data_IF_638818717587
#
_entry.id   IF_638818717587
#
_cell.length_a   1.000
_cell.length_b   1.000
_cell.length_c   1.000
_cell.angle_alpha   90.00
_cell.angle_beta   90.00
_cell.angle_gamma   90.00
#
_symmetry.space_group_name_H-M   'P 1'
#
loop_
_entity.id
_entity.type
_entity.pdbx_description
1 polymer ?
#
# COMPACT_ATOMS: atom_id res chain seq x y z
N UNK A 1 -13.03 -0.14 0.71
CA UNK A 1 -12.53 1.05 0.53
C UNK A 1 -11.25 1.12 -0.82
N UNK A 2 -11.42 2.83 -1.15
CA UNK A 2 -10.37 2.76 -2.17
C UNK A 2 -8.79 2.93 -1.73
N UNK A 3 -7.70 3.22 -2.60
CA UNK A 3 -6.59 3.36 -1.95
C UNK A 3 -6.17 4.42 -1.42
N UNK A 4 -7.22 5.93 -1.62
CA UNK A 4 -6.94 7.06 -1.53
C UNK A 4 -7.76 6.88 0.47
N UNK A 5 -8.62 5.95 0.30
CA UNK A 5 -9.26 6.04 1.36
C UNK A 5 -8.76 5.74 2.53
N UNK A 6 -7.75 4.08 2.76
CA UNK A 6 -6.65 3.87 3.47
C UNK A 6 -5.90 4.51 3.75
N UNK A 7 -5.32 5.35 2.36
CA UNK A 7 -4.15 6.21 2.87
C UNK A 7 -4.71 7.55 3.15
N UNK A 8 -5.75 7.87 3.45
CA UNK A 8 -6.43 9.22 4.18
C UNK A 8 -6.91 8.59 6.13
N UNK A 9 -7.52 7.23 5.77
CA UNK A 9 -7.61 6.56 7.16
C UNK A 9 -6.46 6.41 8.00
N UNK A 10 -5.20 5.85 7.40
CA UNK A 10 -3.84 6.01 7.96
C UNK A 10 -3.28 6.96 8.73
N UNK A 11 -3.11 8.24 8.07
CA UNK A 11 -2.84 9.58 8.00
C UNK A 11 -3.36 9.95 9.16
N UNK A 12 -4.73 9.95 9.74
CA UNK A 12 -5.59 10.14 10.68
C UNK A 12 -5.69 9.51 11.78
N UNK A 13 -5.24 8.16 11.19
CA UNK A 13 -4.87 7.23 12.47
C UNK A 13 -3.69 7.72 13.16
N UNK A 14 -2.71 7.70 12.57
CA UNK A 14 -1.43 8.13 13.31
C UNK A 14 -1.65 9.65 13.59
N UNK A 15 -2.30 10.40 13.31
CA UNK A 15 -2.48 12.02 13.73
C UNK A 15 -3.29 12.65 13.42
N UNK A 16 -5.00 12.79 14.40
CA UNK A 16 -5.87 13.68 13.99
C UNK A 16 -5.72 14.68 13.29
N UNK A 17 -6.11 14.94 12.38
CA UNK A 17 -6.15 16.13 11.19
C UNK A 17 -6.81 17.03 10.44
N UNK A 18 -7.43 18.26 10.49
CA UNK A 18 -7.90 18.56 9.41
C UNK A 18 -8.15 18.38 7.90
N UNK A 19 -8.79 18.83 7.55
CA UNK A 19 -9.08 18.05 5.71
C UNK A 19 -8.02 18.90 4.94
N UNK A 20 -7.74 20.39 5.18
CA UNK A 20 -6.97 20.64 4.32
C UNK A 20 -5.48 20.33 5.24
N UNK A 21 -5.06 20.10 6.20
CA UNK A 21 -3.42 19.32 6.72
C UNK A 21 -3.54 18.21 5.80
N UNK A 22 -4.63 17.31 5.55
CA UNK A 22 -4.18 16.32 4.95
C UNK A 22 -4.27 16.15 3.65
N UNK A 23 -4.84 17.44 3.04
CA UNK A 23 -5.21 17.47 1.61
C UNK A 23 -3.04 18.15 1.26
N UNK A 24 -2.79 19.02 2.53
CA UNK A 24 -1.12 19.68 2.66
C UNK A 24 -0.44 18.09 1.95
N UNK A 25 -0.57 17.46 2.83
CA UNK A 25 0.46 16.19 3.20
C UNK A 25 0.22 15.49 2.01
N UNK A 26 -1.10 15.49 1.05
CA UNK A 26 -1.05 14.48 -0.31
C UNK A 26 -0.38 15.57 -1.48
N UNK A 27 -0.13 17.04 -0.85
CA UNK A 27 0.28 17.66 -2.31
C UNK A 27 1.83 17.62 -1.68
N UNK A 28 2.47 17.60 -0.89
CA UNK A 28 3.77 17.79 -0.70
C UNK A 28 4.48 16.68 -0.26
N UNK A 29 3.96 15.60 -0.48
CA UNK A 29 4.70 14.03 -0.18
C UNK A 29 4.33 12.89 -1.30
N UNK A 30 5.11 11.57 -1.07
CA UNK A 30 4.83 11.08 -2.00
C UNK A 30 3.42 9.87 -1.86
N UNK A 31 2.55 10.28 -0.62
CA UNK A 31 1.08 10.06 -0.78
C UNK A 31 0.06 10.70 -1.72
N UNK A 32 0.83 11.84 -2.23
CA UNK A 32 -0.01 11.75 -3.50
C UNK A 32 -0.31 11.34 -4.68
N UNK A 33 0.70 9.93 -4.35
CA UNK A 33 0.33 8.64 -5.32
C UNK A 33 -1.01 8.05 -5.54
N UNK A 34 -1.31 8.56 -4.25
CA UNK A 34 -2.62 7.18 -4.25
C UNK A 34 -4.21 8.19 -4.36
N UNK A 35 -3.83 9.94 -4.93
CA UNK A 35 -5.10 10.19 -5.04
C UNK A 35 -4.90 10.31 -6.30
N UNK A 36 -6.18 10.26 -7.08
CA UNK A 36 -6.00 10.49 -8.37
C UNK A 36 -6.10 11.92 -9.08
N UNK A 37 -6.39 13.03 -7.91
CA UNK A 37 -6.10 14.29 -8.45
C UNK A 37 -6.69 15.58 -6.90
N UNK A 38 -5.67 16.29 -6.68
CA UNK A 38 -5.88 17.41 -5.35
C UNK A 38 -7.33 17.31 -5.06
N UNK A 39 -8.03 17.56 -5.97
CA UNK A 39 -9.51 17.99 -5.62
C UNK A 39 -10.43 16.30 -5.57
N UNK A 40 -9.88 15.13 -5.45
CA UNK A 40 -10.29 14.27 -5.10
C UNK A 40 -10.58 14.17 -3.16
N UNK A 41 -10.12 14.65 -2.38
CA UNK A 41 -9.36 14.62 -1.16
C UNK A 41 -11.02 14.65 -0.76
N UNK A 42 -11.50 15.91 -0.47
CA UNK A 42 -12.65 16.11 0.81
C UNK A 42 -13.51 15.20 0.03
N UNK A 43 -14.36 14.91 -1.42
CA UNK A 43 -15.27 13.72 -1.17
C UNK A 43 -14.40 12.75 -0.68
N UNK A 44 -13.52 11.94 -0.44
CA UNK A 44 -13.03 10.70 0.05
C UNK A 44 -12.96 11.31 1.62
N UNK A 45 -13.26 12.12 1.83
CA UNK A 45 -13.11 12.51 3.57
C UNK A 45 -14.71 12.30 4.08
N UNK A 46 -15.38 12.91 2.89
CA UNK A 46 -16.76 13.48 3.82
C UNK A 46 -17.40 11.65 3.58
N UNK A 47 -16.85 10.72 3.08
CA UNK A 47 -17.03 9.62 2.66
C UNK A 47 -16.62 8.55 3.69
N UNK A 48 -15.72 8.63 3.93
CA UNK A 48 -15.03 8.29 5.48
C UNK A 48 -15.92 8.65 6.62
N UNK A 49 -16.23 9.75 7.25
CA UNK A 49 -17.05 10.14 7.67
C UNK A 49 -18.60 9.69 7.50
N UNK A 50 -18.88 9.89 6.11
CA UNK A 50 -20.54 9.10 6.16
C UNK A 50 -20.27 7.29 6.36
N UNK A 51 -19.29 6.79 6.18
CA UNK A 51 -19.28 5.86 6.47
C UNK A 51 -19.26 4.87 7.71
N UNK A 52 -18.66 6.52 9.18
CA UNK A 52 -18.44 6.20 10.57
C UNK A 52 -17.03 5.84 10.81
N UNK A 53 -16.44 5.79 9.67
CA UNK A 53 -14.95 5.39 9.75
C UNK A 53 -14.15 6.39 10.76
N UNK A 54 -14.81 7.45 10.55
CA UNK A 54 -13.82 8.93 10.96
C UNK A 54 -14.74 10.10 11.48
N UNK A 55 -14.94 10.80 12.43
CA UNK A 55 -15.27 11.68 13.40
C UNK A 55 -14.67 13.05 13.26
N UNK A 56 -15.35 14.07 13.51
CA UNK A 56 -15.04 15.38 13.58
C UNK A 56 -14.73 15.86 14.81
N UNK A 57 -13.84 16.47 15.33
CA UNK A 57 -13.60 16.64 16.94
C UNK A 57 -13.06 17.88 16.95
N UNK A 58 -13.45 19.03 17.33
CA UNK A 58 -13.57 19.98 18.10
C UNK A 58 -11.76 19.76 18.60
N UNK A 59 -11.34 20.90 18.27
CA UNK A 59 -9.79 21.45 19.17
C UNK A 59 -10.00 22.78 18.95
N UNK A 60 -10.71 22.79 20.10
CA UNK A 60 -10.67 25.11 20.44
C UNK A 60 -11.41 24.82 19.14
N UNK A 61 -10.69 26.50 18.28
CA UNK A 61 -11.72 27.22 17.26
C UNK A 61 -11.69 26.15 16.06
N UNK A 62 -10.71 24.80 15.83
CA UNK A 62 -10.64 24.23 14.64
C UNK A 62 -11.50 22.87 14.82
N UNK A 63 -11.59 22.32 13.63
CA UNK A 63 -12.07 20.76 13.59
C UNK A 63 -11.25 19.62 13.24
N UNK A 64 -10.79 18.77 13.82
CA UNK A 64 -9.68 17.77 13.43
C UNK A 64 -11.21 16.51 13.09
N UNK A 65 -10.25 15.85 12.14
CA UNK A 65 -10.97 14.52 11.91
C UNK A 65 -10.18 13.38 12.42
N UNK A 66 -10.90 12.76 13.55
CA UNK A 66 -10.39 11.37 14.29
C UNK A 66 -10.89 10.22 13.89
N UNK A 67 -9.77 9.16 13.63
CA UNK A 67 -10.30 7.52 13.64
C UNK A 67 -11.20 7.29 14.62
N UNK A 68 -12.47 6.32 14.23
CA UNK A 68 -13.30 6.25 14.83
C UNK A 68 -13.06 4.63 15.60
N UNK A 69 -13.44 3.86 16.40
CA UNK A 69 -13.26 2.60 16.72
C UNK A 69 -13.91 1.19 15.55
N UNK A 70 -14.78 1.74 14.79
CA UNK A 70 -14.96 1.33 13.18
C UNK A 70 -13.96 1.44 12.68
N UNK A 71 -13.38 2.60 12.36
CA UNK A 71 -12.68 2.97 11.68
C UNK A 71 -10.76 2.02 12.17
N UNK A 72 -10.70 2.14 12.96
CA UNK A 72 -9.12 0.90 13.15
C UNK A 72 -9.73 -0.14 13.03
N UNK A 73 -10.94 -0.85 13.38
CA UNK A 73 -11.18 -2.21 13.27
C UNK A 73 -11.23 -2.25 11.42
N UNK A 74 -11.98 -1.69 11.07
CA UNK A 74 -12.00 -1.80 9.50
C UNK A 74 -10.48 -1.51 8.89
N UNK A 75 -9.66 -0.82 8.93
CA UNK A 75 -7.72 -0.35 8.88
C UNK A 75 -6.95 -1.64 9.54
N UNK A 76 -7.66 -2.42 10.73
CA UNK A 76 -6.66 -2.84 11.35
C UNK A 76 -6.79 -4.50 10.04
N UNK A 77 -7.78 -4.87 10.25
CA UNK A 77 -8.52 -5.95 9.39
C UNK A 77 -8.16 -6.10 8.43
N UNK A 78 -7.98 -5.16 7.17
CA UNK A 78 -6.92 -4.60 6.11
C UNK A 78 -5.52 -4.81 6.17
N UNK A 79 -4.75 -4.03 7.37
CA UNK A 79 -3.27 -4.48 7.38
C UNK A 79 -3.21 -5.73 7.53
N UNK A 80 -4.24 -6.76 8.14
CA UNK A 80 -3.67 -8.22 8.52
C UNK A 80 -3.94 -8.97 7.01
N UNK A 81 -4.56 -8.57 6.27
CA UNK A 81 -4.89 -9.59 4.99
C UNK A 81 -3.35 -9.74 4.12
N UNK A 82 -3.33 -11.50 4.00
CA UNK A 82 -2.23 -11.67 3.21
C UNK A 82 -2.02 -10.63 1.70
N UNK A 83 -0.78 -10.48 1.06
CA UNK A 83 -0.80 -9.85 -0.03
C UNK A 83 -1.10 -11.26 -0.77
N UNK A 84 -1.97 -10.59 -2.08
CA UNK A 84 -2.47 -11.44 -3.42
C UNK A 84 -1.58 -10.82 -4.36
N UNK A 85 -1.61 -12.01 -5.20
CA UNK A 85 -1.53 -11.69 -6.97
C UNK A 85 -2.06 -11.11 -7.84
N UNK A 86 -3.26 -10.81 -7.14
CA UNK A 86 -4.46 -9.31 -7.87
C UNK A 86 -4.07 -7.89 -7.33
N UNK A 87 -3.35 -7.91 -6.18
CA UNK A 87 -3.50 -6.96 -5.71
C UNK A 87 -2.50 -5.54 -6.37
N UNK A 88 -2.51 -4.31 -6.17
CA UNK A 88 -1.88 -3.37 -7.07
C UNK A 88 -0.56 -3.37 -5.92
N UNK A 89 0.80 -3.30 -6.28
CA UNK A 89 1.98 -3.23 -5.44
C UNK A 89 1.73 -1.79 -4.87
N UNK A 90 1.26 -1.06 -5.64
CA UNK A 90 1.28 -0.18 -4.88
C UNK A 90 0.72 0.11 -3.29
N UNK A 91 -0.44 -0.09 -3.38
CA UNK A 91 -1.27 -0.74 -2.24
C UNK A 91 -0.48 -1.45 -1.24
N UNK A 92 -0.32 -2.86 -1.69
CA UNK A 92 0.25 -3.46 -0.65
C UNK A 92 1.88 -2.83 -0.05
N UNK A 93 2.08 -2.15 -0.84
CA UNK A 93 3.37 -1.41 -0.16
C UNK A 93 3.01 -0.44 0.35
N UNK A 94 2.06 0.36 0.55
CA UNK A 94 1.04 1.37 1.67
C UNK A 94 0.97 0.51 2.43
N UNK A 95 0.23 -0.69 2.56
CA UNK A 95 -0.28 -0.95 3.81
C UNK A 95 1.14 -1.15 4.25
N UNK A 96 1.92 -2.22 3.85
CA UNK A 96 3.28 -2.28 4.49
C UNK A 96 3.69 -0.81 5.66
N UNK A 97 3.70 0.11 4.67
CA UNK A 97 4.22 1.28 5.56
C UNK A 97 3.04 1.85 6.81
N UNK A 98 2.26 1.69 6.94
CA UNK A 98 1.41 1.49 8.20
C UNK A 98 1.89 0.43 9.34
N UNK A 99 2.35 -0.44 8.96
CA UNK A 99 2.85 -1.81 9.86
C UNK A 99 3.98 -1.74 10.69
N UNK A 100 4.48 -0.34 10.70
CA UNK A 100 5.50 -0.14 11.37
C UNK A 100 6.42 -0.18 12.79
N UNK A 101 4.90 -0.20 13.78
CA UNK A 101 4.53 -0.77 14.94
C UNK A 101 4.09 -2.02 15.10
N UNK A 102 3.90 -2.79 13.90
CA UNK A 102 3.45 -4.43 14.52
C UNK A 102 4.31 -5.47 13.56
N UNK A 103 5.74 -5.98 14.00
CA UNK A 103 6.85 -6.68 13.50
C UNK A 103 6.14 -7.89 12.99
N UNK A 104 5.49 -8.64 13.76
CA UNK A 104 4.56 -10.13 13.51
C UNK A 104 4.26 -10.10 11.87
N UNK A 105 3.07 -8.78 11.98
CA UNK A 105 2.66 -8.73 10.49
C UNK A 105 3.20 -8.17 9.78
N UNK A 106 4.52 -7.40 10.16
CA UNK A 106 5.33 -6.97 8.70
C UNK A 106 5.81 -7.89 8.29
N UNK A 107 6.47 -9.27 8.95
CA UNK A 107 7.19 -10.20 8.12
C UNK A 107 6.01 -11.32 7.84
N UNK A 108 4.78 -11.34 7.96
CA UNK A 108 3.79 -12.13 7.98
C UNK A 108 3.76 -11.87 5.96
N UNK A 109 3.27 -9.98 6.32
CA UNK A 109 3.14 -9.64 4.91
C UNK A 109 4.54 -9.76 3.66
N UNK A 110 5.62 -9.14 4.53
CA UNK A 110 7.20 -9.84 3.77
C UNK A 110 7.05 -11.23 2.89
N UNK A 111 6.31 -12.08 3.75
CA UNK A 111 6.81 -13.72 3.45
C UNK A 111 4.95 -13.90 2.20
N UNK A 112 4.36 -13.34 2.43
CA UNK A 112 3.17 -13.58 1.11
C UNK A 112 3.50 -12.47 0.14
N UNK A 113 4.31 -10.91 0.34
CA UNK A 113 4.72 -10.64 -1.01
C UNK A 113 5.54 -11.40 -1.59
N UNK A 114 6.47 -11.86 -1.13
CA UNK A 114 8.03 -12.41 -1.43
C UNK A 114 7.32 -13.85 -2.65
N UNK A 115 6.32 -14.43 -1.56
CA UNK A 115 5.54 -15.77 -3.00
C UNK A 115 4.71 -15.05 -3.74
N UNK A 116 4.17 -14.35 -3.73
CA UNK A 116 3.30 -13.79 -4.88
C UNK A 116 4.58 -13.03 -6.02
N UNK A 117 5.45 -12.39 -5.81
CA UNK A 117 6.15 -12.00 -6.50
C UNK A 117 7.05 -13.01 -7.30
N UNK A 118 7.82 -13.81 -6.38
CA UNK A 118 8.31 -14.93 -6.84
C UNK A 118 7.45 -15.78 -7.93
N UNK A 119 6.50 -16.37 -7.35
CA UNK A 119 5.26 -17.06 -8.24
C UNK A 119 5.15 -16.44 -9.60
N UNK A 120 5.04 -14.82 -9.63
CA UNK A 120 5.32 -13.96 -10.88
C UNK A 120 6.54 -13.78 -11.67
N UNK A 121 7.93 -14.12 -11.18
CA UNK A 121 8.60 -14.24 -11.37
C UNK A 121 9.05 -15.20 -12.82
N UNK A 122 8.18 -16.21 -11.68
CA UNK A 122 8.77 -18.03 -12.47
C UNK A 122 7.47 -17.60 -13.78
N UNK A 123 6.31 -17.53 -13.85
CA UNK A 123 5.32 -17.27 -14.85
C UNK A 123 6.03 -16.16 -15.64
N UNK A 124 6.50 -14.97 -15.94
CA UNK A 124 7.21 -14.37 -16.84
C UNK A 124 8.38 -15.17 -17.79
N UNK A 125 9.30 -15.36 -17.02
CA UNK A 125 10.28 -16.55 -17.27
C UNK A 125 10.04 -17.28 -18.21
N UNK A 126 9.01 -18.15 -17.64
CA UNK A 126 8.56 -18.93 -18.56
C UNK A 126 7.51 -18.62 -19.62
N UNK A 127 6.88 -18.01 -19.39
CA UNK A 127 6.40 -17.53 -20.48
C UNK A 127 7.51 -16.48 -22.06
N UNK A 128 8.57 -15.99 -21.58
CA UNK A 128 9.23 -15.48 -21.84
C UNK A 128 10.54 -16.30 -22.96
N UNK A 129 10.04 -17.78 -22.34
CA UNK A 129 10.83 -19.14 -22.52
C UNK A 129 9.87 -19.46 -23.79
N UNK A 130 9.34 -19.58 -23.65
CA UNK A 130 7.61 -20.47 -24.33
C UNK A 130 7.75 -19.88 -25.97
N UNK A 131 7.03 -21.03 -26.58
CA UNK A 131 7.11 -20.49 -28.14
C UNK A 131 6.36 -19.10 -28.69
N UNK A 132 5.49 -18.43 -28.27
CA UNK A 132 4.44 -17.69 -28.03
C UNK A 132 5.17 -16.32 -27.58
N UNK A 133 5.97 -16.57 -26.14
CA UNK A 133 6.91 -15.82 -25.80
C UNK A 133 8.12 -15.27 -27.20
N UNK A 134 8.36 -16.15 -27.12
CA UNK A 134 9.67 -16.01 -28.40
C UNK A 134 9.00 -15.83 -29.82
N UNK A 135 8.14 -15.66 -30.16
CA UNK A 135 7.32 -15.34 -31.24
C UNK A 135 6.73 -14.10 -31.40
N UNK A 136 6.57 -13.25 -30.24
CA UNK A 136 6.58 -11.58 -29.72
C UNK A 136 7.37 -11.08 -30.38
N UNK A 137 6.71 -9.76 -31.23
CA UNK A 137 8.01 -9.03 -31.88
C UNK A 137 8.59 -7.93 -30.53
N UNK A 138 10.03 -7.82 -31.09
CA UNK A 138 10.84 -7.60 -29.39
C UNK A 138 10.75 -6.22 -28.58
N UNK A 139 9.51 -5.11 -29.43
CA UNK A 139 9.59 -4.60 -28.39
C UNK A 139 8.48 -4.85 -27.38
N UNK A 140 7.58 -6.06 -27.98
CA UNK A 140 6.28 -6.40 -26.95
C UNK A 140 7.40 -7.27 -26.16
N UNK A 141 7.74 -8.23 -26.49
CA UNK A 141 9.10 -8.95 -25.54
C UNK A 141 10.20 -8.01 -24.71
N UNK A 142 10.65 -7.06 -24.89
CA UNK A 142 11.27 -5.91 -24.12
C UNK A 142 10.05 -5.42 -23.32
N UNK A 143 8.58 -5.36 -23.33
CA UNK A 143 8.17 -4.71 -21.65
C UNK A 143 8.09 -5.60 -21.20
N UNK A 144 8.08 -7.03 -21.85
CA UNK A 144 7.62 -8.19 -20.44
C UNK A 144 8.98 -8.71 -19.97
N UNK A 145 10.11 -7.90 -20.57
CA UNK A 145 11.42 -8.44 -19.76
C UNK A 145 11.76 -7.12 -19.14
N UNK A 146 11.07 -6.06 -18.89
CA UNK A 146 11.14 -4.93 -18.58
C UNK A 146 10.06 -5.51 -16.92
N UNK A 147 8.83 -5.90 -17.07
CA UNK A 147 7.89 -6.48 -16.06
C UNK A 147 9.08 -7.63 -14.93
N UNK A 148 9.31 -8.34 -16.13
CA UNK A 148 9.96 -9.47 -14.83
C UNK A 148 11.00 -8.88 -14.16
N UNK A 149 11.82 -8.13 -14.89
CA UNK A 149 13.24 -7.25 -14.08
C UNK A 149 12.40 -6.68 -12.84
N UNK A 150 11.62 -5.93 -13.12
CA UNK A 150 11.36 -4.88 -11.93
C UNK A 150 10.47 -5.96 -11.09
N UNK A 151 9.52 -7.26 -11.31
CA UNK A 151 9.29 -8.51 -10.22
C UNK A 151 10.55 -8.62 -9.68
N UNK A 152 11.54 -9.35 -10.04
CA UNK A 152 12.82 -9.76 -9.30
C UNK A 152 13.17 -8.84 -8.55
N UNK A 153 13.49 -7.46 -8.76
CA UNK A 153 14.03 -6.47 -7.60
C UNK A 153 12.62 -6.10 -6.71
N UNK A 154 11.38 -6.73 -6.50
CA UNK A 154 10.87 -6.40 -6.00
C UNK A 154 10.94 -8.02 -5.10
N UNK A 155 11.12 -9.06 -5.23
CA UNK A 155 10.93 -10.19 -4.58
C UNK A 155 12.30 -10.30 -3.76
N UNK A 156 13.22 -9.49 -4.32
CA UNK A 156 14.99 -9.21 -3.69
C UNK A 156 14.35 -8.24 -2.75
N UNK A 157 13.97 -6.96 -2.77
CA UNK A 157 13.69 -5.87 -1.76
C UNK A 157 12.58 -6.50 -0.83
N UNK A 158 11.61 -7.93 -0.97
CA UNK A 158 11.13 -8.64 0.07
C UNK A 158 11.67 -9.28 1.36
N UNK A 159 12.93 -10.11 -0.09
CA UNK A 159 13.23 -11.15 1.26
C UNK A 159 14.83 -10.32 1.86
N UNK A 160 15.51 -9.19 1.70
CA UNK A 160 15.88 -8.25 2.11
C UNK A 160 15.66 -7.76 3.21
N UNK A 161 14.13 -7.12 3.38
CA UNK A 161 13.23 -6.31 3.99
C UNK A 161 12.97 -7.63 5.03
N UNK A 162 12.75 -8.77 5.08
CA UNK A 162 12.12 -9.58 5.84
C UNK A 162 13.68 -9.81 6.50
N UNK A 163 14.76 -9.88 6.40
CA UNK A 163 16.17 -10.30 6.99
C UNK A 163 16.37 -9.30 7.76
N UNK A 164 16.48 -7.78 7.41
CA UNK A 164 16.67 -6.51 7.93
C UNK A 164 15.60 -6.60 9.56
N UNK A 165 14.47 -6.85 9.31
CA UNK A 165 13.60 -6.56 9.98
C UNK A 165 13.50 -7.92 11.41
N UNK A 166 13.92 -9.19 10.84
CA UNK A 166 14.22 -10.14 11.45
C UNK A 166 15.91 -10.19 12.61
N UNK A 167 16.63 -9.56 11.71
CA UNK A 167 18.14 -9.52 12.10
C UNK A 167 17.96 -8.19 13.26
N UNK A 168 16.70 -7.32 12.95
CA UNK A 168 16.73 -6.34 14.10
C UNK A 168 15.95 -6.72 15.75
N UNK A 169 17.03 -7.95 15.70
CA UNK A 169 16.52 -8.58 17.22
C UNK A 169 17.58 -7.21 18.22
N UNK A 170 17.55 -6.35 18.30
CA UNK A 170 18.23 -5.31 19.68
C UNK A 170 17.34 -5.81 20.58
N UNK A 171 18.06 -5.63 21.61
CA UNK A 171 17.27 -6.47 23.39
C UNK A 171 16.73 -5.11 24.15
#
# INVERSE_FOLDING_TARGET
MTPLAYALLGLIRDEPRSGYGLRKVFETTPMGNYSSSPGSIYPALKNLEKAGLVESRATGKKSVLAITTTGETAFATWLAQPVTSEEDPNIALLRFAFLQNNRPQSLDFLMSYARCAHAKVIALRNFLDSEPGQALPLQARLAVYHGLKTTEAAAEWAADAYRQLNEDITP
#
